data_IF_282322554889
#
_entry.id   IF_282322554889
#
_cell.length_a   1.000
_cell.length_b   1.000
_cell.length_c   1.000
_cell.angle_alpha   90.00
_cell.angle_beta   90.00
_cell.angle_gamma   90.00
#
_symmetry.space_group_name_H-M   'P 1'
#
loop_
_entity.id
_entity.type
_entity.pdbx_description
1 polymer ?
#
# COMPACT_ATOMS: atom_id res chain seq x y z
N UNK A 1 -32.20 24.30 8.06
CA UNK A 1 -32.78 23.06 8.00
C UNK A 1 -32.41 22.67 6.31
N UNK A 2 -31.67 23.43 5.38
CA UNK A 2 -31.06 23.14 4.70
C UNK A 2 -29.60 22.42 4.18
N UNK A 3 -28.69 23.37 5.29
CA UNK A 3 -27.23 22.73 5.38
C UNK A 3 -26.96 21.44 5.45
N UNK A 4 -27.53 21.02 6.61
CA UNK A 4 -27.04 19.97 7.79
C UNK A 4 -26.92 18.46 6.21
N UNK A 5 -27.52 18.45 4.77
CA UNK A 5 -27.62 17.69 3.97
C UNK A 5 -26.61 18.13 2.73
N UNK A 6 -25.94 19.12 2.91
CA UNK A 6 -24.72 19.28 2.10
C UNK A 6 -23.28 19.18 2.67
N UNK A 7 -23.64 19.21 4.42
CA UNK A 7 -22.56 18.75 4.78
C UNK A 7 -22.27 17.33 5.03
N UNK A 8 -23.43 16.41 5.16
CA UNK A 8 -23.38 14.95 4.89
C UNK A 8 -22.93 14.36 3.35
N UNK A 9 -23.19 14.88 2.89
CA UNK A 9 -22.48 15.11 1.18
C UNK A 9 -20.66 15.51 1.22
N UNK A 10 -21.01 16.27 1.33
CA UNK A 10 -19.51 16.97 1.87
C UNK A 10 -19.06 15.85 2.48
N UNK A 11 -18.60 15.18 3.64
CA UNK A 11 -18.28 14.00 4.30
C UNK A 11 -18.42 13.16 3.85
N UNK A 12 -19.37 12.56 2.55
CA UNK A 12 -19.48 11.11 1.97
C UNK A 12 -18.26 11.36 1.11
N UNK A 13 -17.59 12.51 0.46
CA UNK A 13 -16.84 12.33 -0.98
C UNK A 13 -15.56 12.48 -0.12
N UNK A 14 -15.28 13.44 1.46
CA UNK A 14 -14.25 12.94 1.70
C UNK A 14 -13.55 11.72 2.07
N UNK A 15 -14.47 10.65 2.55
CA UNK A 15 -14.42 9.40 3.20
C UNK A 15 -13.77 8.43 1.89
N UNK A 16 -14.41 8.51 0.59
CA UNK A 16 -13.41 7.71 -0.65
C UNK A 16 -12.15 8.36 -0.49
N UNK A 17 -11.57 9.04 -0.50
CA UNK A 17 -10.41 9.75 -0.90
C UNK A 17 -9.41 9.25 -0.26
N UNK A 18 -9.61 8.53 1.22
CA UNK A 18 -8.72 7.76 2.29
C UNK A 18 -8.35 6.39 1.76
N UNK A 19 -9.49 5.69 0.69
CA UNK A 19 -9.34 4.12 0.53
C UNK A 19 -8.43 3.57 -0.32
N UNK A 20 -8.49 4.41 -1.10
CA UNK A 20 -7.46 4.37 -2.23
C UNK A 20 -6.07 3.80 -2.05
N UNK A 21 -5.36 3.60 -1.03
CA UNK A 21 -4.07 3.29 -1.16
C UNK A 21 -4.00 1.89 -1.73
N UNK A 22 -3.13 1.40 -2.73
CA UNK A 22 -3.15 -0.11 -3.32
C UNK A 22 -2.62 -0.80 -2.15
N UNK A 23 -2.93 -1.55 -1.28
CA UNK A 23 -2.66 -2.63 -0.36
C UNK A 23 -1.67 -3.40 -1.31
N UNK A 24 -0.32 -3.62 -0.47
CA UNK A 24 0.35 -4.40 -0.81
C UNK A 24 0.05 -5.95 -1.15
N UNK A 25 0.48 -6.81 -1.94
CA UNK A 25 0.10 -8.37 -1.30
C UNK A 25 0.86 -8.94 0.01
N UNK A 26 -0.06 -9.62 0.11
CA UNK A 26 0.42 -10.72 1.31
C UNK A 26 1.80 -11.03 1.66
N UNK A 27 2.38 -10.59 2.97
CA UNK A 27 3.94 -10.86 2.73
C UNK A 27 4.66 -9.62 2.28
N UNK A 28 3.82 -8.68 2.40
CA UNK A 28 4.60 -7.49 1.84
C UNK A 28 4.34 -6.58 2.37
N UNK A 29 5.42 -5.29 3.00
CA UNK A 29 4.87 -4.05 3.48
C UNK A 29 5.00 -2.82 2.92
N UNK A 30 4.23 -2.16 2.94
CA UNK A 30 4.31 -0.76 2.38
C UNK A 30 5.87 0.53 2.34
N UNK A 31 6.52 0.48 1.83
CA UNK A 31 7.80 1.22 2.07
C UNK A 31 7.93 2.08 1.12
N UNK A 32 7.34 3.70 1.67
CA UNK A 32 7.33 4.86 0.73
C UNK A 32 6.19 4.39 -0.53
N UNK A 33 6.96 4.41 -1.92
CA UNK A 33 5.98 3.78 -3.16
C UNK A 33 6.06 2.81 -3.26
N UNK A 34 6.64 1.98 -2.56
CA UNK A 34 6.72 0.39 -2.88
C UNK A 34 6.65 -0.33 -2.37
N UNK A 35 5.86 -1.72 -2.83
CA UNK A 35 5.94 -2.99 -1.26
C UNK A 35 6.90 -4.09 -1.69
N UNK A 36 7.53 -3.80 -0.07
CA UNK A 36 8.48 -4.49 0.36
C UNK A 36 8.45 -5.41 0.85
N UNK A 37 9.65 -6.84 0.70
CA UNK A 37 9.51 -7.75 1.92
C UNK A 37 10.85 -8.36 2.57
N UNK A 38 11.19 -8.88 3.51
CA UNK A 38 12.56 -8.86 4.00
C UNK A 38 13.21 -10.38 2.99
N UNK A 39 14.21 -10.62 2.55
CA UNK A 39 14.66 -11.46 1.90
C UNK A 39 14.75 -12.98 3.25
N UNK A 40 14.29 -13.49 2.54
CA UNK A 40 14.22 -15.00 3.45
C UNK A 40 15.97 -15.70 3.35
N UNK A 41 15.92 -16.46 4.33
CA UNK A 41 17.25 -16.97 4.56
C UNK A 41 18.23 -18.01 3.63
N UNK A 42 16.55 -18.47 3.22
CA UNK A 42 17.48 -19.09 2.23
C UNK A 42 16.45 -19.19 1.07
N UNK A 43 16.98 -19.45 -0.10
CA UNK A 43 15.80 -19.49 -1.25
C UNK A 43 15.94 -17.65 -1.80
N UNK A 44 14.95 -17.21 -3.20
CA UNK A 44 15.39 -16.11 -3.93
C UNK A 44 13.91 -15.44 -3.26
N UNK A 45 13.54 -14.18 -3.63
CA UNK A 45 12.53 -13.03 -3.41
C UNK A 45 11.20 -13.57 -3.54
N UNK A 46 10.19 -13.75 -3.21
CA UNK A 46 8.64 -14.23 -3.60
C UNK A 46 8.13 -13.85 -4.73
N UNK A 47 7.69 -14.27 -5.46
CA UNK A 47 6.97 -14.26 -6.97
C UNK A 47 6.56 -12.75 -7.07
N UNK A 48 7.07 -12.10 -8.22
CA UNK A 48 6.62 -11.19 -8.16
C UNK A 48 7.63 -9.51 -7.59
N UNK A 49 8.55 -10.55 -6.93
CA UNK A 49 9.05 -9.59 -6.50
C UNK A 49 10.93 -9.61 -6.95
N UNK A 50 12.16 -8.69 -6.44
CA UNK A 50 13.07 -8.56 -7.11
C UNK A 50 13.65 -8.56 -6.02
N UNK A 51 14.78 -9.09 -5.55
CA UNK A 51 15.92 -8.45 -4.90
C UNK A 51 16.91 -7.17 -4.59
N UNK A 52 16.45 -6.20 -3.68
CA UNK A 52 17.51 -4.66 -4.40
C UNK A 52 18.46 -4.85 -3.29
N UNK A 53 19.79 -4.84 -4.03
CA UNK A 53 21.28 -5.06 -3.09
C UNK A 53 21.66 -3.59 -2.36
N UNK A 54 20.66 -2.34 -2.47
CA UNK A 54 20.76 -0.81 -1.80
C UNK A 54 20.40 -1.16 -0.62
N UNK A 55 18.49 -1.77 -0.38
CA UNK A 55 17.99 -1.92 0.73
C UNK A 55 18.43 -2.97 0.94
N UNK A 56 18.80 -4.09 0.71
CA UNK A 56 19.01 -5.72 1.37
C UNK A 56 17.82 -6.15 1.43
N UNK A 57 16.33 -5.54 1.16
CA UNK A 57 15.07 -6.11 0.49
C UNK A 57 14.46 -6.91 -0.68
N UNK A 58 13.63 -7.82 -0.64
CA UNK A 58 12.75 -7.97 -2.24
C UNK A 58 11.95 -6.96 -2.29
N UNK A 59 11.50 -5.76 -3.59
CA UNK A 59 10.94 -4.96 -3.56
C UNK A 59 10.18 -5.86 -5.21
N UNK A 60 8.77 -5.73 -4.87
CA UNK A 60 7.57 -5.78 -5.27
C UNK A 60 7.31 -4.95 -6.43
N UNK A 61 7.23 -5.18 -7.61
CA UNK A 61 7.04 -4.10 -8.57
C UNK A 61 6.01 -4.65 -9.76
#
# INVERSE_FOLDING_TARGET
MKFLWLLTFLLAILGTALAHTPACPKGFSRQANQCVSKRPVHGECPKGSKYNVGSNLCVHN
#
